data_IF_049754730527
#
_entry.id   IF_049754730527
#
_cell.length_a   1.000
_cell.length_b   1.000
_cell.length_c   1.000
_cell.angle_alpha   90.00
_cell.angle_beta   90.00
_cell.angle_gamma   90.00
#
_symmetry.space_group_name_H-M   'P 1'
#
loop_
_entity.id
_entity.type
_entity.pdbx_description
1 polymer ?
#
# COMPACT_ATOMS: atom_id res chain seq x y z
N UNK A 1 -16.31 9.12 17.68
CA UNK A 1 -15.86 8.52 18.70
C UNK A 1 -14.78 7.63 18.08
N UNK A 2 -13.41 6.75 18.51
CA UNK A 2 -12.69 5.75 17.80
C UNK A 2 -13.09 4.56 18.20
N UNK A 3 -12.91 3.71 16.35
CA UNK A 3 -13.27 2.37 16.65
C UNK A 3 -13.33 1.37 17.70
N UNK A 4 -13.52 0.61 18.17
CA UNK A 4 -13.32 -0.66 19.18
C UNK A 4 -12.44 -1.68 18.54
N UNK A 5 -11.17 -2.44 19.05
CA UNK A 5 -10.07 -3.01 18.48
C UNK A 5 -10.39 -4.32 19.33
N UNK A 6 -10.05 -5.45 18.68
CA UNK A 6 -9.81 -6.45 19.66
C UNK A 6 -8.04 -7.23 19.65
N UNK A 7 -7.86 -6.69 18.66
CA UNK A 7 -6.40 -6.91 17.97
C UNK A 7 -5.46 -5.55 18.38
N UNK A 8 -5.52 -4.35 17.79
CA UNK A 8 -5.05 -3.26 17.44
C UNK A 8 -5.43 -2.44 18.96
N UNK A 9 -4.01 -2.48 19.79
CA UNK A 9 -3.95 -1.71 20.80
C UNK A 9 -4.01 -0.62 20.58
N UNK A 10 -4.87 0.55 20.78
CA UNK A 10 -4.83 1.87 20.83
C UNK A 10 -4.50 2.68 21.99
N UNK A 11 -3.01 3.57 21.46
CA UNK A 11 -1.91 4.16 22.40
C UNK A 11 -3.13 4.76 23.39
N UNK A 12 -2.27 5.05 24.78
CA UNK A 12 -3.28 6.11 25.69
C UNK A 12 -3.53 7.29 25.67
N UNK A 13 -2.17 7.95 25.00
CA UNK A 13 -1.87 9.25 24.64
C UNK A 13 -1.97 9.39 23.20
N UNK A 14 -2.25 10.79 22.51
CA UNK A 14 -2.45 11.08 21.17
C UNK A 14 -3.33 11.06 21.15
N UNK A 15 -3.45 11.52 19.44
CA UNK A 15 -4.90 12.00 19.05
C UNK A 15 -4.60 11.55 17.19
N UNK A 16 -6.16 11.28 17.01
CA UNK A 16 -6.03 11.10 15.44
C UNK A 16 -5.82 11.67 14.85
N UNK A 17 -5.52 11.61 13.49
CA UNK A 17 -5.37 12.91 12.31
C UNK A 17 -6.92 12.50 11.67
N UNK A 18 -7.18 14.18 11.61
CA UNK A 18 -8.57 14.09 10.69
C UNK A 18 -8.63 14.96 9.96
N UNK A 19 -10.26 15.01 9.11
CA UNK A 19 -9.82 15.66 7.48
C UNK A 19 -11.01 16.70 8.06
N UNK A 20 -10.79 17.97 7.97
CA UNK A 20 -11.81 19.13 7.79
C UNK A 20 -11.87 19.77 6.88
N UNK A 21 -12.91 20.10 6.34
CA UNK A 21 -13.47 20.84 4.85
C UNK A 21 -12.38 20.53 3.83
N UNK A 22 -12.24 19.06 3.82
CA UNK A 22 -11.09 18.67 2.76
C UNK A 22 -9.81 18.91 3.31
N UNK A 23 -9.51 19.54 4.63
CA UNK A 23 -8.08 19.42 4.85
C UNK A 23 -7.63 18.45 5.58
N UNK A 24 -6.20 18.18 5.70
CA UNK A 24 -5.64 17.27 7.16
C UNK A 24 -5.30 17.93 7.89
N UNK A 25 -6.25 17.72 9.43
CA UNK A 25 -6.02 18.11 10.43
C UNK A 25 -5.09 17.35 11.55
N UNK A 26 -3.55 18.12 11.45
CA UNK A 26 -2.44 17.17 12.40
C UNK A 26 -2.43 17.57 13.59
N UNK A 27 -3.08 17.05 14.55
CA UNK A 27 -2.62 17.46 15.95
C UNK A 27 -0.93 16.93 16.40
N UNK A 28 -0.70 17.92 17.46
CA UNK A 28 0.58 17.54 17.90
C UNK A 28 1.33 16.78 18.58
N UNK A 29 0.32 15.75 18.85
CA UNK A 29 0.42 14.16 19.31
C UNK A 29 -0.14 12.96 17.94
N UNK A 30 0.61 13.04 17.18
CA UNK A 30 -0.97 12.05 16.28
C UNK A 30 -0.47 11.00 16.47
N UNK A 31 -1.29 10.19 16.17
CA UNK A 31 -1.07 8.59 16.56
C UNK A 31 -1.09 8.10 15.07
N UNK A 32 -0.16 7.67 14.50
CA UNK A 32 0.19 6.72 13.31
C UNK A 32 0.74 4.99 13.23
N UNK A 33 -0.62 4.70 12.79
CA UNK A 33 -0.59 3.15 12.32
C UNK A 33 0.82 2.69 11.42
N UNK A 34 1.66 1.52 12.21
CA UNK A 34 2.86 1.14 11.75
C UNK A 34 2.05 -0.37 11.36
N UNK A 35 3.19 -0.73 10.11
CA UNK A 35 3.15 -2.52 10.23
C UNK A 35 4.38 -2.95 9.93
N UNK A 36 5.25 -3.00 10.45
CA UNK A 36 6.28 -4.09 10.92
C UNK A 36 7.46 -4.49 9.46
N UNK A 37 6.45 -5.03 9.31
CA UNK A 37 6.59 -5.80 8.38
C UNK A 37 6.90 -7.16 8.42
N UNK A 38 7.31 -8.49 7.55
CA UNK A 38 8.08 -9.64 7.34
C UNK A 38 9.79 -9.62 7.22
N UNK A 39 10.34 -10.62 7.38
CA UNK A 39 11.80 -10.68 6.48
C UNK A 39 12.44 -9.66 7.15
N UNK A 40 13.41 -8.49 6.45
CA UNK A 40 14.00 -7.42 7.11
C UNK A 40 13.02 -6.53 7.20
N UNK A 41 11.75 -6.09 7.39
CA UNK A 41 11.01 -5.45 7.87
C UNK A 41 10.99 -4.60 9.54
N UNK A 42 11.85 -5.93 10.31
CA UNK A 42 11.49 -5.68 11.86
C UNK A 42 13.09 -4.77 11.98
N UNK A 43 14.12 -5.25 11.39
CA UNK A 43 15.41 -4.39 11.11
C UNK A 43 15.19 -2.98 10.42
N UNK A 44 14.72 -2.86 9.62
CA UNK A 44 14.23 -1.56 8.92
C UNK A 44 13.17 -0.69 9.73
N UNK A 45 12.32 -1.38 10.66
CA UNK A 45 11.46 -0.80 11.52
C UNK A 45 12.17 0.11 12.73
N UNK A 46 12.63 -0.79 13.30
CA UNK A 46 13.60 -0.49 14.83
C UNK A 46 15.07 0.80 14.15
N UNK A 47 15.24 0.74 12.80
CA UNK A 47 16.45 1.73 12.31
C UNK A 47 15.25 3.07 11.99
N UNK A 48 14.54 2.60 11.65
CA UNK A 48 13.26 3.85 11.04
C UNK A 48 12.87 4.81 12.24
N UNK A 49 12.17 4.02 13.32
CA UNK A 49 11.25 4.55 14.56
C UNK A 49 12.11 5.51 14.81
N UNK A 50 13.70 4.56 15.19
CA UNK A 50 14.74 6.06 15.68
C UNK A 50 14.82 7.34 14.83
N UNK A 51 14.87 7.11 13.86
CA UNK A 51 15.34 8.42 12.66
C UNK A 51 13.65 9.84 12.75
N UNK A 52 12.36 8.97 12.79
CA UNK A 52 11.51 9.81 13.00
C UNK A 52 11.33 10.18 14.07
N UNK A 53 11.48 9.59 15.08
CA UNK A 53 11.02 10.38 16.76
C UNK A 53 12.59 11.57 16.68
N UNK A 54 13.58 11.00 16.06
CA UNK A 54 15.26 11.85 16.63
C UNK A 54 14.15 13.36 15.62
N UNK A 55 13.99 13.47 14.31
CA UNK A 55 13.42 14.32 13.27
C UNK A 55 12.66 14.84 14.12
N UNK A 56 11.60 14.29 14.58
CA UNK A 56 10.03 15.05 15.20
C UNK A 56 10.82 15.98 16.38
N UNK A 57 11.37 15.36 17.18
CA UNK A 57 12.08 16.00 18.19
C UNK A 57 13.01 16.78 17.99
N UNK A 58 13.53 16.83 17.06
CA UNK A 58 14.80 18.33 16.42
C UNK A 58 13.99 18.95 15.58
N UNK A 59 12.64 18.97 15.09
CA UNK A 59 12.07 19.81 14.13
C UNK A 59 11.21 21.11 14.91
N UNK A 60 11.01 20.39 15.76
CA UNK A 60 9.74 20.85 16.69
C UNK A 60 10.16 20.81 18.48
N UNK A 61 11.71 21.19 18.75
CA UNK A 61 11.79 20.94 19.72
C UNK A 61 11.40 20.67 21.03
N UNK A 62 10.47 19.38 20.84
CA UNK A 62 10.24 18.62 21.65
C UNK A 62 8.73 18.85 22.28
N UNK A 63 8.06 19.75 21.30
CA UNK A 63 6.62 20.27 21.41
C UNK A 63 5.69 19.13 20.70
N UNK A 64 6.26 18.65 19.41
CA UNK A 64 5.18 17.22 19.17
C UNK A 64 6.00 16.10 19.05
N UNK A 65 5.63 14.99 19.06
CA UNK A 65 5.88 13.64 19.01
C UNK A 65 4.86 12.96 18.59
N UNK A 66 5.37 12.07 17.86
CA UNK A 66 4.23 11.14 17.38
C UNK A 66 3.86 9.78 17.74
N UNK A 67 2.79 9.38 18.34
CA UNK A 67 2.19 7.86 19.09
C UNK A 67 2.04 6.95 17.91
N UNK A 68 3.34 5.65 18.02
CA UNK A 68 3.15 4.75 17.47
C UNK A 68 2.35 3.42 17.53
N UNK A 69 1.49 3.26 16.65
CA UNK A 69 0.35 2.35 17.11
C UNK A 69 0.47 0.94 16.07
N UNK A 70 0.98 -0.22 16.29
CA UNK A 70 1.26 -1.30 15.46
C UNK A 70 -0.22 -2.10 15.26
N UNK A 71 -0.04 -2.08 13.44
CA UNK A 71 -1.21 -3.17 13.09
C UNK A 71 -0.22 -4.09 12.27
N UNK A 72 -1.50 -4.90 12.01
CA UNK A 72 -0.59 -6.35 11.31
C UNK A 72 -0.69 -7.10 10.21
N UNK A 73 0.16 -7.56 9.37
CA UNK A 73 -0.09 -7.97 7.98
C UNK A 73 0.98 -8.73 7.59
N UNK A 74 0.66 -9.65 7.16
CA UNK A 74 1.81 -10.96 6.50
C UNK A 74 2.26 -11.62 7.63
N UNK A 75 2.83 -12.55 7.33
CA UNK A 75 3.60 -13.44 8.24
C UNK A 75 3.37 -13.45 9.79
N UNK A 76 3.67 -12.27 10.35
CA UNK A 76 3.28 -11.87 11.54
C UNK A 76 1.69 -11.96 12.07
N UNK A 77 1.46 -11.18 11.35
CA UNK A 77 -0.36 -11.30 11.28
C UNK A 77 -0.90 -13.05 11.02
N UNK A 78 -0.89 -13.49 10.39
CA UNK A 78 -0.86 -15.06 10.44
C UNK A 78 -0.22 -16.00 11.19
N UNK A 79 0.82 -16.05 12.11
CA UNK A 79 1.30 -16.72 12.85
C UNK A 79 0.43 -16.16 14.74
N UNK A 80 0.32 -15.06 14.53
CA UNK A 80 -0.36 -14.35 16.10
C UNK A 80 -2.04 -14.61 15.93
N UNK A 81 -2.83 -14.46 14.40
CA UNK A 81 -4.00 -13.98 14.30
C UNK A 81 -5.00 -14.98 13.31
N UNK A 82 -4.30 -15.91 12.83
CA UNK A 82 -4.92 -16.36 11.71
C UNK A 82 -5.12 -16.11 10.44
N UNK A 83 -4.68 -14.72 10.55
CA UNK A 83 -5.47 -14.26 8.96
C UNK A 83 -3.74 -13.24 8.58
N UNK A 84 -3.78 -13.21 7.35
CA UNK A 84 -2.58 -12.75 6.46
C UNK A 84 -2.41 -11.19 6.63
N UNK A 85 -3.95 -10.87 6.61
CA UNK A 85 -4.88 -9.13 6.42
C UNK A 85 -5.98 -9.30 7.61
N UNK A 86 -5.56 -9.11 8.79
CA UNK A 86 -6.83 -8.80 9.91
C UNK A 86 -7.69 -7.70 9.26
N UNK A 87 -9.29 -7.79 9.34
CA UNK A 87 -10.01 -6.68 8.98
C UNK A 87 -9.24 -5.04 9.58
N UNK A 88 -9.14 -5.13 10.63
CA UNK A 88 -8.89 -4.34 11.95
C UNK A 88 -7.44 -3.36 11.30
N UNK A 89 -6.93 -4.41 10.48
CA UNK A 89 -5.74 -3.43 9.96
C UNK A 89 -6.05 -2.26 8.99
N UNK A 90 -6.78 -2.77 8.51
CA UNK A 90 -7.42 -1.85 7.54
C UNK A 90 -7.97 -0.68 7.59
N UNK A 91 -9.66 -1.12 8.54
CA UNK A 91 -9.99 -0.01 9.80
C UNK A 91 -9.17 0.91 10.26
N UNK A 92 -8.16 0.17 10.90
CA UNK A 92 -7.23 1.37 11.51
C UNK A 92 -6.38 2.44 10.59
N UNK A 93 -5.94 2.01 9.53
CA UNK A 93 -5.71 2.99 7.93
C UNK A 93 -6.88 4.08 7.66
N UNK A 94 -7.69 3.45 7.63
CA UNK A 94 -8.82 3.92 7.08
C UNK A 94 -9.60 4.85 8.35
N UNK A 95 -9.36 5.01 9.48
CA UNK A 95 -9.55 5.49 10.81
C UNK A 95 -8.79 6.76 11.05
N UNK A 96 -7.37 6.20 10.93
CA UNK A 96 -6.57 7.53 11.13
C UNK A 96 -5.80 7.75 10.04
N UNK A 97 -6.20 7.69 8.98
CA UNK A 97 -5.85 8.21 8.02
C UNK A 97 -4.41 8.41 7.03
N UNK A 98 -3.36 8.04 8.01
CA UNK A 98 -2.08 8.08 7.38
C UNK A 98 -1.33 6.54 8.62
N UNK A 99 -0.36 5.80 7.50
CA UNK A 99 0.25 4.86 8.19
C UNK A 99 1.64 4.70 7.32
N UNK A 100 2.49 3.80 7.86
CA UNK A 100 3.34 3.31 7.64
C UNK A 100 3.47 2.08 7.19
N UNK A 101 4.30 1.09 6.29
CA UNK A 101 4.28 -0.18 6.18
C UNK A 101 5.57 -0.70 5.65
N UNK A 102 5.70 -1.65 6.22
CA UNK A 102 6.91 -2.03 5.99
C UNK A 102 6.65 -3.46 5.06
N UNK A 103 7.71 -4.56 4.54
CA UNK A 103 7.57 -5.47 3.30
C UNK A 103 6.83 -6.83 3.85
N UNK A 104 5.95 -6.54 3.14
CA UNK A 104 5.25 -7.83 3.48
C UNK A 104 5.45 -9.70 2.55
N UNK A 105 5.44 -10.51 3.49
CA UNK A 105 5.18 -12.31 2.64
C UNK A 105 3.87 -12.10 2.42
N UNK A 106 3.88 -12.50 1.07
CA UNK A 106 2.28 -12.81 0.46
C UNK A 106 2.66 -14.36 0.31
N UNK A 107 1.81 -15.32 0.84
CA UNK A 107 2.24 -16.59 0.86
C UNK A 107 2.09 -17.18 -0.85
N UNK A 108 2.58 -18.69 -1.33
CA UNK A 108 2.56 -18.89 -2.27
C UNK A 108 1.53 -20.12 -2.47
N UNK A 109 0.89 -19.97 -3.61
CA UNK A 109 -0.15 -20.96 -3.68
C UNK A 109 -1.47 -20.16 -3.29
N UNK A 110 -2.53 -21.14 -3.47
CA UNK A 110 -3.86 -20.96 -3.04
C UNK A 110 -4.57 -19.57 -3.24
N UNK A 111 -4.51 -18.71 -4.88
CA UNK A 111 -5.03 -17.89 -5.21
C UNK A 111 -5.12 -16.59 -4.29
N UNK A 112 -3.95 -16.10 -3.36
CA UNK A 112 -4.02 -15.23 -2.42
C UNK A 112 -3.01 -14.11 -3.60
N UNK A 113 -3.74 -12.99 -3.94
CA UNK A 113 -3.35 -12.26 -4.14
C UNK A 113 -2.30 -11.28 -3.24
N UNK A 114 -0.85 -10.22 -4.00
CA UNK A 114 -0.25 -10.03 -3.54
C UNK A 114 -1.18 -9.34 -2.15
N UNK A 115 -0.59 -8.97 -0.83
CA UNK A 115 -1.15 -7.98 0.27
C UNK A 115 -1.17 -7.08 0.17
N UNK A 116 -0.10 -6.43 -0.34
CA UNK A 116 0.50 -5.10 -1.39
C UNK A 116 -0.95 -4.57 -1.62
N UNK A 117 -1.44 -4.84 -3.36
CA UNK A 117 -1.93 -5.23 -3.95
C UNK A 117 -3.37 -4.75 -3.18
N UNK A 118 -3.67 -6.02 -2.60
CA UNK A 118 -5.37 -6.05 -1.67
C UNK A 118 -5.09 -4.82 -0.54
N UNK A 119 -4.11 -4.07 0.17
CA UNK A 119 -4.27 -2.72 0.89
C UNK A 119 -4.72 -1.90 0.29
N UNK A 120 -3.74 -1.36 -1.71
CA UNK A 120 -4.06 -0.47 -2.32
C UNK A 120 -5.53 -0.68 -2.47
N UNK A 121 -5.91 -1.42 -3.20
CA UNK A 121 -7.66 -1.68 -3.60
C UNK A 121 -8.21 -1.41 -2.24
N UNK A 122 -8.12 -2.42 -1.08
CA UNK A 122 -9.18 -1.84 -0.02
C UNK A 122 -8.89 -0.03 0.85
N UNK A 123 -8.08 -0.13 0.86
CA UNK A 123 -8.12 1.49 0.78
C UNK A 123 -8.23 2.55 -0.07
N UNK A 124 -8.72 1.81 -1.07
CA UNK A 124 -8.74 3.59 -2.42
C UNK A 124 -7.83 4.30 -2.45
N UNK A 125 -6.48 3.74 -3.04
CA UNK A 125 -5.38 4.56 -2.92
C UNK A 125 -5.08 4.93 -4.01
N UNK A 126 -5.32 6.21 -4.80
CA UNK A 126 -5.16 6.99 -5.88
C UNK A 126 -4.01 6.29 -6.42
N UNK A 127 -3.11 7.01 -6.02
CA UNK A 127 -1.71 6.89 -6.78
C UNK A 127 -0.63 6.31 -5.71
N UNK A 128 0.37 5.60 -6.53
CA UNK A 128 1.30 5.41 -6.31
C UNK A 128 2.43 6.33 -6.22
N UNK A 129 2.65 7.45 -5.29
CA UNK A 129 3.71 8.64 -5.83
C UNK A 129 5.20 8.05 -5.51
N UNK A 130 6.17 8.43 -6.55
CA UNK A 130 7.71 7.77 -6.38
C UNK A 130 8.21 8.74 -6.73
N UNK A 131 8.93 9.95 -5.67
CA UNK A 131 9.87 11.16 -6.09
C UNK A 131 10.77 9.84 -6.22
N UNK A 132 11.68 10.30 -7.56
CA UNK A 132 12.88 9.92 -8.15
C UNK A 132 14.27 11.28 -7.94
N UNK A 133 15.32 10.99 -7.35
CA UNK A 133 15.96 12.03 -7.29
C UNK A 133 17.26 11.80 -6.64
N UNK A 134 18.55 12.19 -7.35
CA UNK A 134 20.09 11.65 -7.60
C UNK A 134 20.28 12.38 -6.35
N UNK A 135 21.21 11.80 -5.51
CA UNK A 135 21.79 12.06 -4.27
C UNK A 135 23.70 12.34 -4.27
N UNK A 136 24.11 13.21 -4.14
CA UNK A 136 25.81 13.68 -4.58
C UNK A 136 26.39 12.81 -3.86
N UNK A 137 27.39 11.99 -4.39
CA UNK A 137 28.44 10.67 -3.66
C UNK A 137 27.85 9.75 -4.06
N UNK A 138 26.48 9.20 -4.35
CA UNK A 138 25.66 7.87 -4.60
C UNK A 138 26.20 6.86 -5.73
N UNK A 139 26.64 6.31 -5.97
CA UNK A 139 27.12 5.73 -7.08
C UNK A 139 25.77 5.64 -8.08
N UNK A 140 25.96 5.71 -9.24
CA UNK A 140 25.03 5.61 -10.58
C UNK A 140 25.28 5.17 -11.60
N UNK A 141 24.41 4.27 -12.69
CA UNK A 141 24.93 3.66 -13.66
C UNK A 141 24.19 4.48 -14.48
N UNK A 142 23.74 5.58 -14.25
CA UNK A 142 23.62 6.41 -15.33
C UNK A 142 24.20 7.62 -15.48
N UNK A 143 24.43 8.11 -16.71
CA UNK A 143 25.33 8.48 -17.36
C UNK A 143 25.63 10.30 -16.35
N UNK A 144 24.52 10.75 -16.44
CA UNK A 144 24.35 12.52 -15.70
C UNK A 144 23.12 12.45 -14.60
N UNK A 145 24.05 11.32 -13.52
CA UNK A 145 22.53 11.29 -12.33
C UNK A 145 22.00 12.47 -11.85
N UNK A 146 22.95 14.03 -11.95
CA UNK A 146 22.65 15.16 -11.51
C UNK A 146 21.40 15.55 -12.20
N UNK A 147 20.94 15.14 -13.72
CA UNK A 147 19.51 15.46 -14.10
C UNK A 147 18.57 14.50 -13.62
N UNK A 148 18.96 13.56 -13.01
CA UNK A 148 17.20 13.34 -12.69
C UNK A 148 16.90 13.72 -10.81
N UNK A 149 15.84 14.10 -11.82
CA UNK A 149 14.36 14.67 -10.49
C UNK A 149 13.57 14.73 -11.18
N UNK A 150 12.63 13.40 -10.46
CA UNK A 150 11.37 12.94 -11.08
C UNK A 150 10.41 12.87 -10.29
N UNK A 151 9.01 12.97 -10.85
CA UNK A 151 8.12 12.12 -9.61
C UNK A 151 7.36 11.03 -10.86
N UNK A 152 7.10 10.28 -10.33
CA UNK A 152 6.83 8.81 -10.97
C UNK A 152 5.06 8.74 -10.23
N UNK A 153 4.18 9.03 -10.89
CA UNK A 153 3.17 8.92 -10.42
C UNK A 153 2.20 7.68 -11.10
N UNK A 154 2.49 6.34 -10.57
CA UNK A 154 1.83 5.14 -10.52
C UNK A 154 0.30 4.97 -10.31
N UNK A 155 -0.51 4.30 -11.11
CA UNK A 155 -1.54 3.66 -11.42
C UNK A 155 -1.63 2.53 -10.32
N UNK A 156 -3.01 2.76 -9.52
CA UNK A 156 -3.38 1.63 -8.26
C UNK A 156 -4.23 0.68 -8.67
N UNK A 157 -5.68 1.27 -9.49
CA UNK A 157 -6.82 1.07 -9.18
C UNK A 157 -7.49 0.78 -10.16
N UNK A 158 -7.10 1.62 -11.33
CA UNK A 158 -7.58 1.57 -13.01
C UNK A 158 -6.61 1.10 -14.22
N UNK A 159 -7.49 0.81 -15.29
CA UNK A 159 -6.39 0.10 -16.09
C UNK A 159 -6.15 -1.25 -15.85
N UNK A 160 -4.95 -1.61 -15.99
CA UNK A 160 -4.83 -3.12 -16.08
C UNK A 160 -4.96 -3.87 -14.48
N UNK A 161 -4.61 -2.53 -13.71
CA UNK A 161 -4.78 -2.79 -12.42
C UNK A 161 -6.53 -2.90 -11.93
N UNK A 162 -7.14 -2.92 -12.50
CA UNK A 162 -8.29 -3.28 -12.15
C UNK A 162 -8.98 -4.31 -12.08
N UNK A 163 -8.55 -5.62 -12.85
CA UNK A 163 -8.24 -7.12 -12.47
C UNK A 163 -9.27 -7.31 -13.08
N UNK A 164 -10.47 -6.72 -13.99
CA UNK A 164 -10.73 -7.49 -15.05
C UNK A 164 -10.04 -8.46 -15.80
N UNK A 165 -10.52 -9.08 -15.61
CA UNK A 165 -9.89 -11.24 -16.38
C UNK A 165 -10.46 -11.80 -16.45
N UNK A 166 -10.08 -12.55 -17.74
CA UNK A 166 -10.95 -13.74 -17.53
C UNK A 166 -9.73 -14.86 -18.21
N UNK A 167 -9.58 -16.12 -17.49
CA UNK A 167 -8.72 -17.11 -17.60
C UNK A 167 -8.63 -17.81 -18.77
N UNK A 168 -7.98 -18.11 -19.56
CA UNK A 168 -7.90 -18.99 -20.79
C UNK A 168 -8.33 -20.43 -20.77
N UNK A 169 -9.18 -20.52 -21.66
CA UNK A 169 -10.24 -22.19 -21.46
C UNK A 169 -11.04 -22.13 -20.57
N UNK A 170 -11.93 -20.68 -20.33
CA UNK A 170 -12.81 -20.66 -19.32
C UNK A 170 -14.45 -20.63 -20.47
N UNK A 171 -15.46 -21.18 -19.70
CA UNK A 171 -16.46 -20.53 -20.40
C UNK A 171 -16.69 -19.10 -20.46
N UNK A 172 -16.22 -18.07 -19.24
CA UNK A 172 -16.21 -16.75 -19.47
C UNK A 172 -15.55 -15.53 -20.25
N UNK A 173 -14.10 -16.79 -20.42
CA UNK A 173 -13.37 -15.84 -21.55
C UNK A 173 -13.82 -16.31 -23.07
N UNK A 174 -14.36 -17.36 -23.02
CA UNK A 174 -14.88 -17.66 -24.30
C UNK A 174 -16.36 -16.79 -24.84
N UNK A 175 -17.41 -16.49 -23.74
CA UNK A 175 -18.20 -15.68 -24.24
C UNK A 175 -17.77 -14.30 -24.19
N UNK A 176 -16.66 -13.54 -23.40
CA UNK A 176 -15.99 -12.45 -23.71
C UNK A 176 -15.18 -12.43 -25.10
N UNK A 177 -14.94 -13.39 -25.78
CA UNK A 177 -14.25 -12.98 -27.13
C UNK A 177 -15.22 -13.50 -27.72
N UNK A 178 -16.33 -13.65 -27.79
CA UNK A 178 -17.48 -13.98 -29.10
C UNK A 178 -18.20 -12.35 -28.89
N UNK A 179 -18.10 -11.96 -27.77
CA UNK A 179 -19.06 -10.53 -27.36
C UNK A 179 -18.12 -9.92 -28.22
N UNK A 180 -16.81 -9.47 -28.08
CA UNK A 180 -15.46 -8.26 -28.64
C UNK A 180 -15.91 -8.87 -30.43
N UNK A 181 -15.71 -10.15 -30.65
CA UNK A 181 -15.79 -10.36 -32.33
C UNK A 181 -17.16 -9.70 -32.49
N UNK A 182 -18.43 -9.85 -31.80
CA UNK A 182 -19.51 -9.50 -32.70
C UNK A 182 -19.68 -8.37 -32.63
N UNK A 183 -19.54 -7.73 -31.36
CA UNK A 183 -19.61 -6.21 -31.22
C UNK A 183 -18.39 -5.15 -32.00
N UNK A 184 -17.17 -5.69 -31.83
CA UNK A 184 -16.25 -5.06 -32.11
C UNK A 184 -14.66 -5.81 -32.71
N UNK A 185 -15.52 -5.87 -34.14
CA UNK A 185 -14.83 -6.74 -35.04
C UNK A 185 -13.27 -6.40 -35.00
N UNK A 186 -13.05 -5.15 -35.34
CA UNK A 186 -11.74 -4.65 -35.55
C UNK A 186 -10.96 -4.71 -34.26
N UNK A 187 -11.41 -4.27 -33.09
CA UNK A 187 -10.52 -4.37 -31.73
C UNK A 187 -10.23 -6.11 -32.18
N UNK A 188 -10.75 -6.91 -31.96
CA UNK A 188 -11.01 -8.49 -32.16
C UNK A 188 -9.52 -9.04 -32.96
N UNK A 189 -9.46 -8.21 -33.91
CA UNK A 189 -8.40 -8.72 -34.70
C UNK A 189 -7.36 -8.22 -34.07
N UNK A 190 -7.31 -7.48 -33.56
CA UNK A 190 -5.73 -6.84 -32.89
C UNK A 190 -5.14 -7.59 -31.99
N UNK A 191 -5.99 -8.80 -31.79
CA UNK A 191 -5.77 -10.23 -30.34
C UNK A 191 -5.08 -10.71 -31.52
N UNK A 192 -3.41 -10.91 -31.27
CA UNK A 192 -2.81 -11.60 -32.01
C UNK A 192 -3.14 -13.49 -32.13
N UNK A 193 -3.30 -13.62 -31.08
CA UNK A 193 -3.61 -15.36 -30.96
C UNK A 193 -4.58 -15.46 -29.98
N UNK A 194 -5.64 -15.47 -30.47
CA UNK A 194 -7.11 -15.71 -30.06
C UNK A 194 -7.38 -16.79 -29.07
N UNK A 195 -6.72 -18.29 -29.82
CA UNK A 195 -6.95 -19.68 -29.49
C UNK A 195 -6.03 -19.69 -28.06
N UNK A 196 -4.95 -18.43 -27.80
CA UNK A 196 -4.56 -18.26 -26.18
C UNK A 196 -4.45 -17.45 -25.34
N UNK A 197 -5.42 -16.53 -25.95
CA UNK A 197 -5.47 -15.18 -25.24
C UNK A 197 -6.67 -15.24 -23.79
N UNK A 198 -5.92 -15.05 -23.03
CA UNK A 198 -7.29 -14.71 -21.78
C UNK A 198 -6.73 -13.84 -20.90
#
# INVERSE_FOLDING_TARGET
GIMSYSIVKIPESGEKISIKDGKLQVPDHPILPFIEGDGTGPDIWRASVKVFDAAVQKAYAGQRNIHWMEVYAGQKAFDNFGSWLPDETVDAFKEFLVGIKGPLTTPIGGGIRSLNVALRKLLDLYVCLRPVQYFVGTPSPVRNPEYVDMVIFRENTEDIYAGIEFENNTPENDKFKTLLQEQFPEEYKKIRFPDTAG
#
